data_IF_970965133614
#
_entry.id   IF_970965133614
#
_cell.length_a   1.000
_cell.length_b   1.000
_cell.length_c   1.000
_cell.angle_alpha   90.00
_cell.angle_beta   90.00
_cell.angle_gamma   90.00
#
_symmetry.space_group_name_H-M   'P 1'
#
loop_
_entity.id
_entity.type
_entity.pdbx_description
1 polymer ?
#
# COMPACT_ATOMS: atom_id res chain seq x y z
N UNK A 1 0.49 1.85 -19.86
CA UNK A 1 1.18 0.60 -20.16
C UNK A 1 -0.15 0.23 -21.19
N UNK A 2 0.35 -0.32 -22.66
CA UNK A 2 -0.69 -1.31 -23.75
C UNK A 2 -0.54 -2.33 -23.56
N UNK A 3 -0.69 -3.36 -22.54
CA UNK A 3 -0.80 -4.58 -22.55
C UNK A 3 -2.12 -4.78 -23.02
N UNK A 4 -2.76 -6.13 -23.96
CA UNK A 4 -3.82 -5.64 -24.55
C UNK A 4 -4.49 -7.07 -22.89
N UNK A 5 -6.33 -6.84 -22.88
CA UNK A 5 -6.86 -7.27 -22.02
C UNK A 5 -6.64 -8.48 -21.95
N UNK A 6 -6.29 -9.44 -22.98
CA UNK A 6 -5.97 -10.79 -22.33
C UNK A 6 -4.15 -11.08 -21.86
N UNK A 7 -3.52 -10.23 -22.31
CA UNK A 7 -1.86 -9.98 -21.55
C UNK A 7 -2.06 -9.77 -20.14
N UNK A 8 -3.01 -8.98 -19.69
CA UNK A 8 -3.51 -8.18 -18.48
C UNK A 8 -4.12 -9.35 -17.77
N UNK A 9 -5.19 -10.47 -18.36
CA UNK A 9 -5.34 -11.01 -17.51
C UNK A 9 -4.59 -12.32 -17.12
N UNK A 10 -3.73 -12.66 -18.34
CA UNK A 10 -2.62 -13.69 -18.03
C UNK A 10 -2.02 -13.70 -16.48
N UNK A 11 -1.34 -12.03 -17.22
CA UNK A 11 -0.76 -11.20 -15.94
C UNK A 11 -1.55 -11.61 -14.42
N UNK A 12 -2.55 -11.18 -14.25
CA UNK A 12 -3.46 -11.18 -13.35
C UNK A 12 -3.08 -12.45 -12.40
N UNK A 13 -3.36 -13.45 -13.32
CA UNK A 13 -3.50 -15.22 -13.39
C UNK A 13 -2.13 -15.63 -12.28
N UNK A 14 -1.05 -14.95 -13.03
CA UNK A 14 0.61 -15.17 -12.64
C UNK A 14 0.08 -14.80 -10.94
N UNK A 15 0.20 -13.22 -10.90
CA UNK A 15 0.40 -12.86 -9.55
C UNK A 15 -1.04 -13.31 -8.18
N UNK A 16 -2.02 -14.00 -9.11
CA UNK A 16 -2.85 -14.38 -8.22
C UNK A 16 -2.45 -15.66 -7.67
N UNK A 17 -1.68 -16.25 -8.33
CA UNK A 17 -1.00 -17.43 -7.86
C UNK A 17 -0.09 -17.59 -7.12
N UNK A 18 0.95 -16.13 -6.56
CA UNK A 18 1.56 -15.87 -5.69
C UNK A 18 1.76 -16.45 -4.55
N UNK A 19 2.98 -17.34 -4.35
CA UNK A 19 3.11 -18.33 -2.94
C UNK A 19 4.83 -17.24 -2.14
N UNK A 20 4.39 -16.41 -1.00
CA UNK A 20 5.85 -16.25 -0.47
C UNK A 20 6.57 -16.55 -0.37
N UNK A 21 6.76 -17.77 0.35
CA UNK A 21 7.96 -18.69 0.04
C UNK A 21 8.85 -18.84 -1.74
N UNK A 22 8.28 -19.13 -2.31
CA UNK A 22 8.82 -19.36 -3.59
C UNK A 22 8.63 -18.16 -4.51
N UNK A 23 8.17 -16.64 -4.59
CA UNK A 23 8.03 -16.22 -5.38
C UNK A 23 8.14 -14.16 -4.86
N UNK A 24 9.22 -14.18 -3.98
CA UNK A 24 9.32 -13.22 -2.62
C UNK A 24 9.93 -12.29 -3.34
N UNK A 25 10.78 -12.34 -5.11
CA UNK A 25 11.41 -11.08 -5.44
C UNK A 25 10.12 -11.20 -7.11
N UNK A 26 9.04 -11.78 -7.31
CA UNK A 26 7.88 -11.72 -8.25
C UNK A 26 7.81 -10.28 -8.68
N UNK A 27 7.14 -9.69 -7.70
CA UNK A 27 6.82 -8.01 -7.54
C UNK A 27 7.71 -6.95 -7.84
N UNK A 28 9.17 -7.47 -7.20
CA UNK A 28 10.35 -6.59 -7.55
C UNK A 28 10.37 -6.44 -8.90
N UNK A 29 11.00 -7.75 -9.52
CA UNK A 29 11.37 -7.60 -10.49
C UNK A 29 10.10 -7.28 -11.42
N UNK A 30 8.70 -7.33 -11.37
CA UNK A 30 7.79 -6.61 -12.08
C UNK A 30 8.01 -5.31 -11.77
N UNK A 31 7.82 -4.60 -10.80
CA UNK A 31 7.81 -3.40 -10.66
C UNK A 31 9.61 -2.71 -11.65
N UNK A 32 10.77 -3.52 -10.83
CA UNK A 32 11.58 -3.09 -12.09
C UNK A 32 11.53 -2.95 -13.82
N UNK A 33 11.19 -4.52 -13.99
CA UNK A 33 10.71 -4.22 -15.45
C UNK A 33 9.35 -3.54 -16.08
N UNK A 34 9.05 -2.35 -15.31
CA UNK A 34 8.01 -1.52 -15.66
C UNK A 34 8.69 0.19 -16.05
N UNK A 35 8.31 0.63 -17.08
CA UNK A 35 8.57 2.19 -17.05
C UNK A 35 7.96 3.27 -16.36
N UNK A 36 8.99 3.75 -15.60
CA UNK A 36 8.22 4.87 -14.31
C UNK A 36 6.91 5.42 -14.89
N UNK A 37 6.97 5.85 -16.08
CA UNK A 37 5.76 6.31 -16.51
C UNK A 37 4.23 5.27 -16.63
N UNK A 38 4.34 4.42 -15.85
CA UNK A 38 3.18 3.24 -15.55
C UNK A 38 3.64 2.37 -14.46
N UNK A 39 4.58 2.66 -13.45
CA UNK A 39 4.60 1.85 -12.23
C UNK A 39 3.64 1.73 -11.43
N UNK A 40 2.65 2.97 -11.49
CA UNK A 40 1.63 3.42 -10.72
C UNK A 40 0.41 2.16 -11.28
N UNK A 41 0.22 2.07 -12.64
CA UNK A 41 -0.21 0.99 -13.53
C UNK A 41 -0.52 -0.16 -12.60
N UNK A 42 1.00 -0.88 -12.71
CA UNK A 42 1.88 -1.74 -12.59
C UNK A 42 1.29 -1.95 -10.61
N UNK A 43 1.46 -0.87 -10.10
CA UNK A 43 1.13 -1.46 -8.68
C UNK A 43 -0.30 -1.17 -8.38
N UNK A 44 -1.20 -0.70 -9.12
CA UNK A 44 -2.74 -1.35 -9.03
C UNK A 44 -2.91 -2.67 -9.58
N UNK A 45 -2.32 -3.27 -10.67
CA UNK A 45 -2.46 -4.19 -11.24
C UNK A 45 -2.12 -5.45 -10.33
N UNK A 46 -0.79 -4.90 -9.20
CA UNK A 46 -0.48 -6.22 -8.20
C UNK A 46 -1.34 -6.43 -7.45
N UNK A 47 -1.86 -5.08 -6.58
CA UNK A 47 -2.96 -4.84 -5.72
C UNK A 47 -3.64 -5.68 -5.93
N UNK A 48 -4.62 -5.20 -7.18
CA UNK A 48 -5.99 -6.11 -7.10
C UNK A 48 -5.81 -7.48 -7.87
N UNK A 49 -4.83 -8.02 -8.19
CA UNK A 49 -4.41 -9.35 -7.82
C UNK A 49 -4.80 -10.23 -7.12
N UNK A 50 -4.24 -9.25 -5.89
CA UNK A 50 -3.73 -10.15 -4.45
C UNK A 50 -5.35 -10.09 -3.56
N UNK A 51 -5.49 -11.53 -3.00
CA UNK A 51 -6.61 -10.84 -2.13
C UNK A 51 -5.67 -11.07 -0.73
N UNK A 52 -6.52 -10.22 0.13
CA UNK A 52 -6.44 -9.72 1.78
C UNK A 52 -5.28 -10.33 2.30
N UNK A 53 -5.49 -11.68 2.02
CA UNK A 53 -4.54 -12.52 2.97
C UNK A 53 -2.96 -12.81 2.02
N UNK A 54 -3.02 -12.45 0.83
CA UNK A 54 -1.57 -12.44 0.16
C UNK A 54 -0.92 -11.41 0.22
N UNK A 55 -1.72 -10.20 0.57
CA UNK A 55 -1.13 -8.73 0.53
C UNK A 55 -0.47 -8.43 2.48
N UNK A 56 -1.05 -9.32 3.51
CA UNK A 56 -1.16 -9.61 4.33
C UNK A 56 0.80 -10.41 4.77
N UNK A 57 0.68 -10.96 4.14
CA UNK A 57 2.01 -12.23 4.00
C UNK A 57 3.23 -11.87 2.86
N UNK A 58 2.93 -10.57 1.78
CA UNK A 58 4.00 -9.87 1.47
C UNK A 58 4.96 -9.02 1.86
N UNK A 59 6.42 -9.32 1.74
CA UNK A 59 7.01 -8.39 2.46
C UNK A 59 7.18 -7.11 3.29
N UNK A 60 7.56 -6.53 3.74
CA UNK A 60 7.00 -5.04 4.09
C UNK A 60 8.02 -4.21 2.95
N UNK A 61 8.97 -4.56 2.54
CA UNK A 61 10.00 -4.12 1.50
C UNK A 61 8.87 -3.80 0.44
N UNK A 62 8.49 -5.09 0.14
CA UNK A 62 7.23 -4.74 -1.72
C UNK A 62 6.21 -4.03 -1.12
N UNK A 63 5.70 -3.90 0.15
CA UNK A 63 4.52 -3.31 0.47
C UNK A 63 4.84 -1.76 0.92
N UNK A 64 6.03 -1.36 0.98
CA UNK A 64 6.40 0.20 0.94
C UNK A 64 6.89 0.38 -0.28
N UNK A 65 7.35 -0.59 -0.98
CA UNK A 65 7.70 0.21 -2.59
C UNK A 65 6.36 0.43 -3.14
N UNK A 66 5.09 -0.65 -2.99
CA UNK A 66 4.01 -0.18 -3.42
C UNK A 66 3.48 1.21 -3.22
N UNK A 67 3.47 1.55 -1.77
CA UNK A 67 2.95 2.67 -1.44
C UNK A 67 4.01 4.03 -1.87
N UNK A 68 4.94 3.42 -2.11
CA UNK A 68 6.25 4.91 -2.76
C UNK A 68 5.98 5.28 -4.61
N UNK A 69 5.41 3.56 -4.97
CA UNK A 69 4.91 4.49 -6.24
C UNK A 69 3.54 4.77 -6.68
N UNK A 70 2.79 3.93 -5.46
CA UNK A 70 1.28 4.92 -5.52
C UNK A 70 0.98 6.10 -5.27
N UNK A 71 2.00 6.76 -4.35
CA UNK A 71 2.43 7.98 -3.56
C UNK A 71 3.10 8.77 -4.77
N UNK A 72 4.24 8.77 -5.78
CA UNK A 72 4.97 9.00 -6.65
C UNK A 72 3.85 9.91 -7.73
N UNK A 73 3.32 11.19 -7.32
CA UNK A 73 2.78 12.17 -7.95
C UNK A 73 1.64 12.60 -7.46
N UNK A 74 0.47 12.82 -8.42
CA UNK A 74 -0.72 13.29 -7.62
C UNK A 74 -1.83 12.14 -7.58
N UNK A 75 -1.64 11.53 -5.99
CA UNK A 75 -2.80 10.58 -5.74
C UNK A 75 -3.98 10.93 -6.15
N UNK A 76 -4.69 9.97 -6.77
CA UNK A 76 -5.87 10.11 -7.48
C UNK A 76 -6.89 9.59 -6.46
N UNK A 77 -7.94 9.32 -6.83
CA UNK A 77 -8.89 8.18 -5.73
C UNK A 77 -9.12 6.45 -6.23
N UNK A 78 -8.09 6.55 -7.33
CA UNK A 78 -7.67 4.86 -7.84
C UNK A 78 -6.73 4.56 -6.51
N UNK A 79 -5.42 5.60 -6.77
CA UNK A 79 -4.69 5.22 -5.97
C UNK A 79 -4.58 5.04 -4.45
N UNK A 80 -5.92 5.93 -3.82
CA UNK A 80 -6.02 6.17 -2.59
C UNK A 80 -6.70 4.77 -2.48
N UNK A 81 -7.59 4.05 -3.30
CA UNK A 81 -8.28 2.86 -3.02
C UNK A 81 -7.26 1.79 -2.90
N UNK A 82 -6.34 1.62 -3.75
CA UNK A 82 -4.94 0.77 -3.76
C UNK A 82 -4.41 0.61 -2.43
N UNK A 83 -4.07 2.03 -1.74
CA UNK A 83 -3.52 2.43 -0.54
C UNK A 83 -3.84 1.49 0.52
N UNK A 84 -5.73 2.11 0.22
CA UNK A 84 -6.61 0.92 1.84
C UNK A 84 -6.52 -0.45 1.75
N UNK A 85 -6.26 -0.75 0.45
CA UNK A 85 -6.03 -2.16 0.34
C UNK A 85 -4.67 -2.50 0.67
N UNK A 86 -3.63 -1.85 1.38
CA UNK A 86 -2.44 -2.32 1.87
C UNK A 86 -2.68 -2.03 2.77
N UNK A 87 -3.00 -1.06 3.63
CA UNK A 87 -3.39 -0.38 4.82
C UNK A 87 -4.22 -2.00 5.81
N UNK A 88 -5.28 -1.99 5.11
CA UNK A 88 -6.33 -2.95 5.44
C UNK A 88 -5.18 -4.39 5.76
N UNK A 89 -3.96 -4.61 5.21
CA UNK A 89 -3.16 -5.80 4.71
C UNK A 89 -2.09 -5.60 6.01
N UNK A 90 -2.34 -4.77 6.66
CA UNK A 90 -1.16 -4.18 7.68
C UNK A 90 -1.41 -5.39 9.07
N UNK A 91 -0.23 -6.35 9.04
CA UNK A 91 0.36 -7.41 10.07
C UNK A 91 1.24 -6.69 11.25
N UNK A 92 0.27 -6.71 12.27
CA UNK A 92 1.48 -6.22 12.84
C UNK A 92 2.33 -6.43 13.57
N UNK A 93 2.81 -8.07 13.66
CA UNK A 93 3.94 -8.81 13.67
C UNK A 93 4.81 -8.66 12.54
N UNK A 94 4.56 -8.25 11.55
CA UNK A 94 5.77 -8.29 10.09
C UNK A 94 5.77 -6.44 9.62
N UNK A 95 4.81 -6.01 9.82
CA UNK A 95 4.73 -4.45 9.34
C UNK A 95 5.31 -3.09 10.13
N UNK A 96 6.19 -3.42 10.76
CA UNK A 96 6.47 -2.48 12.45
C UNK A 96 6.69 -0.85 11.96
N UNK A 97 7.08 -0.64 11.20
CA UNK A 97 7.06 0.85 10.75
C UNK A 97 6.21 0.67 9.34
N UNK A 98 5.13 0.29 8.77
CA UNK A 98 4.92 0.73 7.10
C UNK A 98 4.15 1.47 7.39
N UNK A 99 3.49 2.21 8.53
CA UNK A 99 2.74 3.41 8.55
C UNK A 99 3.57 4.86 8.79
N UNK A 100 4.60 4.37 9.19
CA UNK A 100 5.38 6.04 9.40
C UNK A 100 6.00 6.07 7.93
N UNK A 101 6.53 4.97 7.15
CA UNK A 101 6.61 5.16 6.02
C UNK A 101 5.62 5.97 5.08
N UNK A 102 4.37 5.15 5.04
CA UNK A 102 3.25 5.79 4.62
C UNK A 102 3.47 7.47 4.52
N UNK A 103 3.15 7.66 6.10
CA UNK A 103 3.00 9.22 6.76
C UNK A 103 4.36 10.13 5.80
N UNK A 104 5.47 9.44 5.64
CA UNK A 104 6.85 10.11 5.36
C UNK A 104 6.66 10.29 4.10
N UNK A 105 6.02 9.20 2.89
CA UNK A 105 5.77 9.40 1.85
C UNK A 105 4.46 10.46 1.42
N UNK A 106 3.52 10.13 2.16
CA UNK A 106 2.40 11.64 2.10
C UNK A 106 3.19 12.87 1.69
N UNK A 107 2.66 13.57 0.69
CA UNK A 107 2.75 15.23 1.39
C UNK A 107 2.44 15.79 1.79
N UNK A 108 2.86 16.74 2.54
CA UNK A 108 2.37 17.35 4.24
C UNK A 108 1.16 18.09 4.02
N UNK A 109 0.62 18.64 2.95
CA UNK A 109 -0.48 19.13 2.76
C UNK A 109 -1.75 18.27 2.65
N UNK A 110 -1.52 16.70 2.59
CA UNK A 110 -2.50 16.08 2.69
C UNK A 110 -2.38 14.40 3.82
N UNK A 111 -1.61 15.06 4.67
CA UNK A 111 -0.44 14.07 5.50
C UNK A 111 -2.03 13.51 6.69
N UNK A 112 -2.60 14.36 6.98
CA UNK A 112 -4.15 13.99 7.76
C UNK A 112 -5.47 13.44 7.23
N UNK A 113 -5.39 13.25 5.73
CA UNK A 113 -6.22 13.00 5.61
C UNK A 113 -6.05 10.91 5.23
N UNK A 114 -4.31 10.99 4.75
CA UNK A 114 -3.75 9.66 5.01
C UNK A 114 -3.61 9.03 6.45
N UNK A 115 -3.26 9.98 7.38
CA UNK A 115 -3.69 9.10 8.49
C UNK A 115 -5.25 8.47 8.73
N UNK A 116 -6.34 9.47 8.48
CA UNK A 116 -7.65 9.04 8.29
C UNK A 116 -8.00 7.75 7.58
N UNK A 117 -7.03 7.57 6.41
CA UNK A 117 -7.32 6.62 5.11
C UNK A 117 -6.73 5.15 6.01
N UNK A 118 -5.88 5.33 6.76
CA UNK A 118 -4.92 4.36 7.61
C UNK A 118 -5.95 4.32 8.21
N UNK A 119 -6.65 4.82 9.32
CA UNK A 119 -6.90 4.06 10.46
C UNK A 119 -8.75 3.37 9.92
N UNK A 120 -9.19 4.38 9.07
CA UNK A 120 -10.58 3.60 8.49
C UNK A 120 -10.52 2.95 7.63
N UNK A 121 -9.06 1.71 7.42
CA UNK A 121 -9.11 0.79 6.72
C UNK A 121 -8.59 -0.27 7.47
N UNK A 122 -8.24 -0.05 9.10
CA UNK A 122 -8.06 -1.16 10.09
C UNK A 122 -9.00 -1.49 10.60
N UNK A 123 -8.64 -2.79 11.07
CA UNK A 123 -9.76 -3.26 11.97
C UNK A 123 -9.28 -2.92 13.46
N UNK A 124 -10.01 -2.99 14.50
CA UNK A 124 -9.80 -2.82 15.68
C UNK A 124 -9.33 -3.34 16.58
N UNK A 125 -8.86 -4.57 16.23
CA UNK A 125 -7.43 -5.51 16.67
C UNK A 125 -5.95 -5.61 16.03
N UNK A 126 -5.95 -4.42 14.94
CA UNK A 126 -4.88 -4.47 14.12
C UNK A 126 -4.17 -3.33 15.01
N UNK A 127 -5.46 -1.77 15.18
CA UNK A 127 -5.23 -0.81 16.11
C UNK A 127 -4.89 -1.27 17.16
N UNK A 128 -5.76 -2.11 18.16
CA UNK A 128 -5.15 -2.62 19.49
C UNK A 128 -3.24 -3.42 19.12
N UNK A 129 -3.33 -4.01 18.25
CA UNK A 129 -1.88 -4.59 18.24
C UNK A 129 -0.73 -3.78 17.93
N UNK A 130 -1.21 -3.05 17.07
CA UNK A 130 -0.17 -1.62 16.40
C UNK A 130 0.58 -0.68 17.79
N UNK A 131 2.11 -0.79 17.25
CA UNK A 131 2.90 -0.05 17.95
C UNK A 131 2.42 1.13 18.84
N UNK A 132 2.70 1.88 19.96
CA UNK A 132 2.01 2.79 20.55
C UNK A 132 2.81 3.91 19.77
N UNK A 133 4.08 4.25 19.54
CA UNK A 133 4.35 5.59 18.76
C UNK A 133 3.93 5.52 17.31
N UNK A 134 3.22 5.07 16.59
CA UNK A 134 2.62 4.87 15.24
C UNK A 134 0.95 5.16 16.18
N UNK A 135 0.56 4.71 17.10
CA UNK A 135 -0.59 5.53 17.51
C UNK A 135 -0.71 6.56 17.20
N UNK A 136 0.51 7.51 18.23
CA UNK A 136 0.72 8.62 19.17
C UNK A 136 0.82 9.27 17.48
N UNK A 137 1.82 8.69 16.71
CA UNK A 137 1.86 9.76 15.39
C UNK A 137 1.04 9.85 14.62
N UNK A 138 -0.08 9.19 14.14
CA UNK A 138 -1.56 9.09 13.47
C UNK A 138 -2.56 10.36 14.50
N UNK A 139 -2.49 10.11 15.69
CA UNK A 139 -3.57 10.77 16.62
C UNK A 139 -2.72 12.62 16.10
N UNK A 140 -1.39 12.69 16.49
CA UNK A 140 -0.85 14.09 16.39
C UNK A 140 -1.23 14.50 14.32
N UNK A 141 -1.12 13.75 13.57
CA UNK A 141 -1.36 14.17 12.33
C UNK A 141 -2.91 14.39 12.30
N UNK A 142 -4.05 13.77 12.99
CA UNK A 142 -5.24 13.51 12.51
C UNK A 142 -5.66 15.07 13.80
N UNK A 143 -5.11 15.48 14.45
CA UNK A 143 -4.84 16.48 15.44
C UNK A 143 -4.85 17.79 14.92
N UNK A 144 -3.61 17.87 14.12
CA UNK A 144 -2.81 18.87 13.12
C UNK A 144 -4.02 19.29 12.00
N UNK A 145 -4.18 18.18 11.47
CA UNK A 145 -5.60 18.42 10.34
C UNK A 145 -6.80 19.11 10.74
N UNK A 146 -7.38 18.84 11.90
CA UNK A 146 -8.28 19.41 12.54
C UNK A 146 -8.45 20.75 12.94
N UNK A 147 -6.86 21.41 12.91
CA UNK A 147 -6.48 23.06 13.28
C UNK A 147 -6.66 23.55 12.06
N UNK A 148 -6.66 23.26 11.34
CA UNK A 148 -6.46 24.03 9.98
C UNK A 148 -8.29 23.99 9.49
N UNK A 149 -9.09 23.11 9.65
CA UNK A 149 -10.56 23.19 9.37
C UNK A 149 -11.45 24.16 10.09
#
# INVERSE_FOLDING_TARGET
FWTSDDECYAIQTIYKSYQPDNDSDLFEYALDQTDYANIDDRSHLIIDSLSKRQLMYLPIATKKRLIEELEAGWTSGDETDALKKIYASYQPAMDSDLFEYALDKTDYANVDDRALDIVNSLSNDQIRKMPGYIKKRLIDELEAGNSYR
#
